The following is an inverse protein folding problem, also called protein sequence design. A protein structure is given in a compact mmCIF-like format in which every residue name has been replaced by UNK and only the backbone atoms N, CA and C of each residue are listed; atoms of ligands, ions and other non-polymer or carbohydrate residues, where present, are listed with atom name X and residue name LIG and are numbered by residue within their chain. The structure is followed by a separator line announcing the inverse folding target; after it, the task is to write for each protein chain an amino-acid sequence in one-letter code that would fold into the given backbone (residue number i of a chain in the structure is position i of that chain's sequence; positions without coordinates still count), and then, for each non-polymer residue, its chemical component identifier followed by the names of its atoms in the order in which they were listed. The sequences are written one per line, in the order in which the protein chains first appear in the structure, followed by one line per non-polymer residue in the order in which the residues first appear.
data_IF_823190266777
#
_entry.id   IF_823190266777
#
_cell.length_a   1.000
_cell.length_b   1.000
_cell.length_c   1.000
_cell.angle_alpha   90.00
_cell.angle_beta   90.00
_cell.angle_gamma   90.00
#
_symmetry.space_group_name_H-M   'P 1'
#
loop_
_entity.id
_entity.type
_entity.pdbx_description
1 polymer ?
#
# COMPACT_ATOMS: atom_id res chain seq x y z
N UNK A 1 9.33 20.08 15.27
CA UNK A 1 8.23 18.93 15.82
C UNK A 1 8.21 18.27 14.43
N UNK A 2 7.59 16.61 14.95
CA UNK A 2 7.17 15.92 14.34
C UNK A 2 5.23 15.90 14.20
N UNK A 3 4.95 15.77 12.76
CA UNK A 3 3.56 16.25 12.82
C UNK A 3 3.10 14.74 13.31
N UNK A 4 1.53 14.68 13.58
CA UNK A 4 1.17 13.74 14.24
C UNK A 4 0.66 12.26 12.61
N UNK A 5 0.33 13.24 11.24
CA UNK A 5 0.64 12.12 10.53
C UNK A 5 2.10 11.47 10.62
N UNK A 6 3.07 11.99 10.46
CA UNK A 6 4.22 11.11 10.50
C UNK A 6 4.52 10.48 11.30
N UNK A 7 4.07 10.56 12.89
CA UNK A 7 3.78 9.31 13.64
C UNK A 7 3.46 8.52 13.89
N UNK A 8 1.76 8.91 13.51
CA UNK A 8 1.14 7.70 13.04
C UNK A 8 1.69 7.04 11.96
N UNK A 9 1.93 7.37 10.70
CA UNK A 9 2.92 6.78 9.76
C UNK A 9 4.12 5.62 10.25
N UNK A 10 4.95 6.14 11.49
CA UNK A 10 6.12 5.64 12.71
C UNK A 10 5.51 4.54 12.55
N UNK A 11 4.44 4.79 13.92
CA UNK A 11 3.86 3.57 14.25
C UNK A 11 3.59 2.44 13.71
N UNK A 12 2.43 2.80 12.35
CA UNK A 12 2.21 1.99 11.98
C UNK A 12 2.58 0.81 11.38
N UNK A 13 4.18 1.83 10.31
CA UNK A 13 4.35 1.08 9.04
C UNK A 13 5.57 0.29 9.35
N UNK A 14 6.18 0.44 10.46
CA UNK A 14 7.60 -0.71 11.17
C UNK A 14 7.08 -2.46 10.45
N UNK A 15 7.98 -3.20 10.15
CA UNK A 15 8.00 -4.27 9.41
C UNK A 15 8.26 -5.33 10.49
N UNK A 16 7.43 -6.17 10.37
CA UNK A 16 7.46 -7.44 11.29
C UNK A 16 7.84 -8.71 10.47
N UNK A 17 8.87 -9.53 10.89
CA UNK A 17 9.18 -10.63 9.87
C UNK A 17 7.89 -11.48 10.51
N UNK A 18 7.13 -12.28 9.98
CA UNK A 18 6.14 -12.90 9.94
C UNK A 18 6.60 -14.26 10.27
N UNK A 19 7.86 -15.08 10.09
CA UNK A 19 8.47 -16.46 10.45
C UNK A 19 9.13 -15.91 11.69
N UNK A 20 10.29 -15.22 12.11
CA UNK A 20 10.66 -15.07 13.08
C UNK A 20 10.45 -13.68 14.21
N UNK A 21 9.35 -13.04 13.56
CA UNK A 21 8.89 -11.89 14.93
C UNK A 21 9.82 -10.63 14.80
N UNK A 22 10.98 -10.92 14.01
CA UNK A 22 11.81 -9.93 14.22
C UNK A 22 11.50 -8.11 13.46
N UNK A 23 11.24 -7.06 14.34
CA UNK A 23 10.74 -5.81 14.25
C UNK A 23 11.90 -4.94 13.56
N UNK A 24 11.26 -4.55 12.61
CA UNK A 24 12.44 -3.47 12.06
C UNK A 24 11.48 -1.70 11.84
N UNK A 25 12.52 -0.90 12.58
CA UNK A 25 11.71 0.43 12.92
C UNK A 25 11.95 1.21 11.70
N UNK A 26 12.38 0.72 10.47
CA UNK A 26 12.52 1.91 9.17
C UNK A 26 11.97 1.35 8.06
N UNK A 27 11.20 2.54 7.39
CA UNK A 27 10.46 2.60 5.82
C UNK A 27 11.59 1.73 4.97
N UNK A 28 11.11 1.23 4.32
CA UNK A 28 11.51 0.67 3.06
C UNK A 28 11.22 1.76 1.88
N UNK A 29 12.04 2.22 1.62
CA UNK A 29 11.65 3.52 -0.13
C UNK A 29 11.92 2.44 -1.13
N UNK A 30 10.72 1.93 -2.15
CA UNK A 30 11.05 1.43 -3.09
C UNK A 30 10.53 0.26 -3.44
N UNK A 31 10.69 -0.83 -3.28
CA UNK A 31 10.28 -1.92 -3.54
C UNK A 31 9.91 -2.94 -1.88
N UNK A 32 8.35 -3.65 -2.18
CA UNK A 32 7.82 -4.32 -1.35
C UNK A 32 8.22 -5.76 -0.95
N UNK A 33 9.43 -6.41 -1.44
CA UNK A 33 10.13 -7.63 -1.16
C UNK A 33 11.25 -7.29 -0.43
N UNK A 34 10.71 -7.83 1.25
CA UNK A 34 11.52 -7.87 2.34
C UNK A 34 12.38 -9.34 2.21
N UNK A 35 13.11 -8.86 2.75
CA UNK A 35 14.58 -10.19 2.70
C UNK A 35 14.58 -10.35 4.57
N UNK A 36 14.13 -10.54 5.20
CA UNK A 36 14.34 -10.91 7.15
C UNK A 36 16.20 -10.95 6.52
N UNK A 37 16.84 -10.02 8.21
CA UNK A 37 18.41 -10.58 8.39
C UNK A 37 18.55 -11.04 9.04
N UNK A 38 17.65 -11.57 9.98
CA UNK A 38 17.90 -12.80 10.82
C UNK A 38 17.38 -14.21 10.46
N UNK A 39 16.38 -14.25 9.70
CA UNK A 39 16.30 -15.72 9.03
C UNK A 39 15.78 -15.95 7.78
N UNK A 40 16.01 -14.86 6.60
CA UNK A 40 16.02 -15.14 5.52
C UNK A 40 14.57 -15.00 4.70
N UNK A 41 13.51 -14.99 5.97
CA UNK A 41 12.42 -15.40 5.20
C UNK A 41 12.12 -14.20 4.14
N UNK A 42 11.49 -14.17 3.04
CA UNK A 42 11.46 -13.05 1.89
C UNK A 42 9.99 -13.26 1.85
N UNK A 43 9.13 -11.74 2.10
CA UNK A 43 7.94 -11.49 2.26
C UNK A 43 7.41 -10.15 1.92
N UNK A 44 6.12 -9.76 1.38
CA UNK A 44 5.59 -8.44 1.30
C UNK A 44 5.48 -7.62 2.27
N UNK A 45 6.31 -6.16 2.48
CA UNK A 45 6.04 -5.91 3.53
C UNK A 45 4.75 -5.41 4.05
N UNK A 46 3.97 -5.08 3.15
CA UNK A 46 2.67 -4.36 2.95
C UNK A 46 1.58 -5.49 3.28
N UNK A 47 1.56 -6.83 3.39
CA UNK A 47 0.63 -7.81 3.71
C UNK A 47 1.35 -8.80 4.02
N UNK A 48 2.85 -9.37 4.50
CA UNK A 48 3.12 -10.44 4.85
C UNK A 48 3.31 -11.56 4.53
N UNK A 49 2.76 -11.73 2.96
CA UNK A 49 2.32 -12.56 2.11
C UNK A 49 3.55 -13.50 1.56
N UNK A 50 4.30 -14.37 2.03
CA UNK A 50 5.34 -14.92 1.27
C UNK A 50 5.51 -14.60 -0.11
N UNK A 51 7.12 -14.21 -0.43
CA UNK A 51 7.70 -14.35 -2.02
C UNK A 51 8.30 -15.24 -2.38
N UNK A 52 7.86 -16.18 -3.58
CA UNK A 52 8.55 -17.54 -3.75
C UNK A 52 8.27 -17.70 -5.45
N UNK A 53 9.22 -18.69 -6.24
CA UNK A 53 9.73 -18.45 -7.50
C UNK A 53 8.49 -19.09 -8.17
N UNK A 54 8.36 -18.62 -9.08
CA UNK A 54 6.94 -19.42 -10.19
C UNK A 54 6.61 -20.90 -10.15
N UNK A 55 8.03 -21.32 -10.38
CA UNK A 55 8.01 -22.83 -10.56
C UNK A 55 7.55 -23.54 -9.25
N UNK A 56 7.51 -23.16 -8.11
CA UNK A 56 7.39 -23.26 -6.83
C UNK A 56 6.16 -23.18 -6.48
N UNK A 57 4.86 -22.40 -7.10
CA UNK A 57 3.69 -22.12 -6.70
C UNK A 57 3.05 -22.64 -7.24
N UNK A 58 1.79 -23.46 -6.60
CA UNK A 58 0.26 -23.94 -6.51
C UNK A 58 -0.61 -23.25 -6.63
N UNK A 59 -0.51 -22.04 -6.44
CA UNK A 59 -1.84 -21.24 -6.73
C UNK A 59 -2.82 -20.84 -8.39
N UNK A 60 -1.66 -21.14 -9.31
CA UNK A 60 -2.47 -20.77 -10.79
C UNK A 60 -0.92 -21.01 -12.04
N UNK A 61 -1.78 -21.58 -12.97
CA UNK A 61 -0.87 -22.49 -13.26
C UNK A 61 -0.23 -21.25 -14.32
N UNK A 62 -0.69 -20.12 -14.55
CA UNK A 62 -0.14 -18.71 -14.76
C UNK A 62 1.34 -18.40 -13.79
N UNK A 63 1.58 -18.81 -12.84
CA UNK A 63 2.49 -18.58 -11.98
C UNK A 63 3.85 -19.12 -12.19
N UNK A 64 3.47 -20.59 -13.00
CA UNK A 64 4.85 -21.08 -13.49
C UNK A 64 5.73 -20.39 -14.58
N UNK A 65 5.12 -19.22 -15.30
CA UNK A 65 5.76 -18.07 -15.62
C UNK A 65 6.33 -16.43 -15.30
N UNK A 66 5.95 -16.70 -14.26
CA UNK A 66 6.48 -15.67 -13.37
C UNK A 66 7.93 -15.80 -12.36
N UNK A 67 8.56 -15.18 -12.17
CA UNK A 67 10.00 -14.95 -11.52
C UNK A 67 9.40 -15.34 -10.03
N UNK A 68 10.34 -14.32 -9.36
CA UNK A 68 10.05 -14.40 -8.09
C UNK A 68 8.97 -13.35 -7.68
N UNK A 69 7.91 -13.58 -7.06
CA UNK A 69 6.47 -13.28 -6.94
C UNK A 69 5.64 -13.79 -5.31
N UNK A 70 4.72 -12.88 -5.52
CA UNK A 70 4.40 -13.12 -4.09
C UNK A 70 2.70 -13.00 -4.51
N UNK A 71 1.65 -13.72 -3.62
CA UNK A 71 0.23 -13.30 -3.97
C UNK A 71 -0.29 -12.72 -3.16
N UNK A 72 -0.72 -11.52 -3.25
CA UNK A 72 -1.18 -9.95 -2.72
C UNK A 72 -2.67 -10.51 -2.52
N UNK A 73 -3.27 -9.90 -1.53
CA UNK A 73 -4.73 -9.27 -1.00
C UNK A 73 -4.71 -8.08 -1.70
N UNK A 74 -6.04 -7.89 -2.41
CA UNK A 74 -6.53 -6.72 -3.36
C UNK A 74 -6.14 -5.36 -2.29
N UNK A 75 -6.43 -5.39 -1.08
CA UNK A 75 -5.87 -4.54 -0.15
C UNK A 75 -4.34 -3.95 0.23
N UNK A 76 -3.61 -4.65 -0.35
CA UNK A 76 -2.12 -4.71 0.01
C UNK A 76 -1.59 -3.55 -0.83
N UNK A 77 -0.74 -3.08 -0.03
CA UNK A 77 0.23 -1.53 -0.71
C UNK A 77 0.58 -2.03 -2.27
N UNK A 78 1.17 -3.32 -2.30
CA UNK A 78 1.34 -3.32 -4.26
C UNK A 78 0.04 -3.11 -4.74
N UNK A 79 -1.48 -3.20 -4.80
CA UNK A 79 -1.74 -2.76 -5.65
C UNK A 79 -2.08 -1.14 -5.32
N UNK A 80 -2.52 -0.53 -4.00
CA UNK A 80 -3.12 0.59 -3.34
C UNK A 80 -1.71 1.51 -4.03
N UNK A 81 -0.35 1.00 -3.90
CA UNK A 81 0.70 2.79 -4.09
C UNK A 81 0.43 2.63 -5.40
N UNK A 82 -0.45 2.83 -6.57
CA UNK A 82 -0.69 3.51 -7.57
C UNK A 82 -1.81 4.60 -7.66
N UNK A 83 -2.61 4.21 -6.65
CA UNK A 83 -4.07 4.85 -6.37
C UNK A 83 -3.42 6.34 -6.17
N UNK A 84 -4.44 7.43 -6.21
CA UNK A 84 -4.64 8.56 -5.88
C UNK A 84 -4.61 8.59 -4.62
N UNK A 85 -4.18 10.00 -3.44
CA UNK A 85 -4.10 9.67 -1.92
C UNK A 85 -5.85 10.07 -1.61
N UNK A 86 -6.32 10.60 -2.71
CA UNK A 86 -7.64 11.38 -2.50
C UNK A 86 -8.50 10.31 -2.67
N UNK A 87 -8.48 9.18 -3.44
CA UNK A 87 -9.37 8.01 -3.40
C UNK A 87 -9.46 7.25 -2.34
N UNK A 88 -8.30 7.11 -1.77
CA UNK A 88 -7.48 6.33 -0.38
C UNK A 88 -8.69 6.77 0.77
N UNK A 89 -8.61 8.64 1.10
CA UNK A 89 -9.20 9.14 1.77
C UNK A 89 -10.61 9.00 1.71
N UNK A 90 -10.98 9.43 0.45
CA UNK A 90 -12.41 8.88 0.59
C UNK A 90 -12.90 7.27 0.85
N UNK A 91 -12.14 6.41 0.64
CA UNK A 91 -12.70 5.32 0.68
C UNK A 91 -12.46 5.12 1.91
N UNK A 92 -11.08 5.82 2.98
CA UNK A 92 -11.53 6.00 4.59
C UNK A 92 -12.11 6.42 5.18
N UNK A 93 -12.92 7.37 4.91
CA UNK A 93 -14.02 8.41 4.98
C UNK A 93 -15.35 7.62 4.76
N UNK A 94 -15.85 7.14 4.13
CA UNK A 94 -16.78 6.32 3.68
C UNK A 94 -16.62 5.24 4.89
N UNK A 95 -15.75 4.56 5.18
CA UNK A 95 -15.61 3.83 6.10
C UNK A 95 -15.77 3.94 7.64
N UNK A 96 -15.64 5.46 8.14
CA UNK A 96 -15.75 6.10 9.40
C UNK A 96 -13.96 5.84 9.69
N UNK A 97 -13.09 5.54 8.90
CA UNK A 97 -11.23 5.59 9.51
C UNK A 97 -10.98 6.59 9.42
N UNK A 98 -10.24 7.59 10.29
CA UNK A 98 -9.85 8.84 10.60
C UNK A 98 -8.96 8.41 10.24
N UNK A 99 -7.76 9.73 8.99
CA UNK A 99 -6.48 9.98 9.16
C UNK A 99 -6.28 11.38 9.04
N UNK A 100 -4.79 11.63 9.43
CA UNK A 100 -4.39 12.76 9.04
C UNK A 100 -4.29 13.35 7.88
N UNK A 101 -5.13 14.50 7.48
CA UNK A 101 -4.79 15.46 6.18
C UNK A 101 -3.47 16.14 6.47
N UNK A 102 -4.16 17.21 7.29
CA UNK A 102 -3.06 18.10 7.54
C UNK A 102 -1.95 18.29 8.69
N UNK A 103 -0.61 18.68 8.13
CA UNK A 103 0.63 18.78 9.49
C UNK A 103 0.10 18.76 10.82
N UNK A 104 -1.06 19.73 11.18
CA UNK A 104 -1.23 20.18 12.79
C UNK A 104 -2.62 19.97 13.08
N UNK A 105 -3.02 17.92 12.84
CA UNK A 105 -4.33 18.03 13.58
C UNK A 105 -3.71 17.92 15.23
N UNK A 106 -4.35 19.56 15.87
CA UNK A 106 -3.89 19.61 17.01
C UNK A 106 -2.54 20.01 17.42
N UNK A 107 -2.63 21.36 18.15
CA UNK A 107 -1.56 22.28 19.08
C UNK A 107 -1.18 23.46 17.85
N UNK A 108 -1.27 24.41 17.39
CA UNK A 108 -0.82 25.80 18.05
C UNK A 108 -1.64 26.58 17.29
N UNK A 109 -2.57 27.28 18.03
CA UNK A 109 -2.87 28.97 17.69
C UNK A 109 -1.60 29.70 17.80
N UNK A 110 -1.69 30.81 16.95
CA UNK A 110 -0.74 31.72 16.55
C UNK A 110 0.40 32.07 15.72
N UNK A 111 0.91 33.05 14.80
CA UNK A 111 1.48 33.74 14.30
C UNK A 111 2.98 32.96 13.90
N UNK A 112 2.56 33.12 12.50
CA UNK A 112 4.63 33.19 11.84
C UNK A 112 4.22 33.22 10.20
N UNK A 113 3.40 34.11 9.35
CA UNK A 113 3.96 34.61 8.16
C UNK A 113 4.94 34.30 7.77
N UNK A 114 5.52 33.72 6.15
CA UNK A 114 6.65 33.54 5.96
C UNK A 114 7.71 32.93 6.25
N UNK A 115 7.73 31.44 5.43
CA UNK A 115 8.78 30.66 4.69
C UNK A 115 8.83 30.29 3.85
N UNK A 116 8.41 30.51 2.47
CA UNK A 116 8.18 29.78 1.48
C UNK A 116 8.96 28.79 1.52
N UNK A 117 9.53 28.01 2.18
CA UNK A 117 10.23 26.78 2.09
C UNK A 117 9.47 25.33 1.48
N UNK A 118 8.95 24.64 0.50
CA UNK A 118 8.62 23.20 0.20
C UNK A 118 8.70 22.59 1.64
N UNK A 119 7.75 21.91 2.27
CA UNK A 119 8.12 20.74 3.73
C UNK A 119 8.85 20.15 2.58
N UNK A 120 10.05 19.17 3.48
CA UNK A 120 10.18 18.16 2.95
C UNK A 120 10.00 17.01 3.76
N UNK A 121 9.92 15.60 3.46
CA UNK A 121 9.33 14.40 4.06
C UNK A 121 10.15 14.26 4.27
N UNK A 122 10.33 13.87 6.29
CA UNK A 122 10.73 13.62 7.42
C UNK A 122 10.87 12.21 7.55
N UNK A 123 10.20 10.99 7.11
CA UNK A 123 10.44 9.91 7.33
C UNK A 123 11.76 8.89 6.91
N UNK A 124 12.14 8.37 7.96
CA UNK A 124 13.66 8.12 8.00
C UNK A 124 13.48 6.89 6.97
N UNK A 125 14.46 6.43 6.44
CA UNK A 125 14.54 5.55 5.50
C UNK A 125 15.90 4.62 5.52
N UNK A 126 15.47 3.33 5.22
CA UNK A 126 17.12 2.95 5.28
C UNK A 126 17.44 2.57 4.33
N UNK A 127 18.60 2.92 2.92
CA UNK A 127 18.87 2.87 1.55
C UNK A 127 20.23 2.07 2.25
N UNK A 128 20.36 1.09 0.40
CA UNK A 128 21.62 0.35 0.36
C UNK A 128 22.46 1.43 -0.03
N UNK A 129 23.73 0.95 0.30
CA UNK A 129 24.83 1.87 -0.33
C UNK A 129 26.08 0.81 -0.35
N UNK A 130 26.85 0.97 -1.43
CA UNK A 130 28.28 -0.13 -1.34
C UNK A 130 28.77 -0.17 0.01
N UNK A 131 28.91 0.35 0.65
CA UNK A 131 29.09 0.54 2.05
C UNK A 131 28.78 -0.02 3.07
N UNK A 132 27.16 -0.26 2.73
CA UNK A 132 26.29 -1.29 3.45
C UNK A 132 24.67 -0.40 3.54
N UNK A 133 24.45 -0.38 4.69
CA UNK A 133 23.09 0.41 4.75
C UNK A 133 23.14 1.54 5.57
N UNK A 134 22.71 2.44 5.14
CA UNK A 134 22.48 3.85 5.69
C UNK A 134 21.42 4.43 5.95
N UNK A 135 20.88 5.10 7.03
CA UNK A 135 19.73 5.93 7.55
C UNK A 135 19.77 6.97 7.40
N UNK A 136 18.68 7.26 6.60
CA UNK A 136 18.70 9.18 5.30
C UNK A 136 17.07 9.09 5.58
N UNK A 137 17.25 11.01 5.64
CA UNK A 137 15.60 11.31 5.68
C UNK A 137 15.12 10.86 4.20
N UNK A 138 14.20 10.79 3.87
CA UNK A 138 13.33 10.56 2.22
C UNK A 138 13.71 12.14 1.69
N UNK A 139 13.10 12.87 2.18
CA UNK A 139 13.47 14.22 1.80
C UNK A 139 12.63 15.03 0.15
N UNK A 140 11.87 14.21 0.07
CA UNK A 140 10.77 14.28 -1.27
C UNK A 140 9.98 15.42 -0.64
N UNK A 141 9.41 16.44 -1.61
CA UNK A 141 8.44 17.43 -1.59
C UNK A 141 6.96 16.39 -1.00
N UNK A 142 6.62 17.47 0.02
CA UNK A 142 5.24 16.78 0.86
C UNK A 142 4.05 18.18 0.12
N UNK A 143 3.39 17.42 -0.50
CA UNK A 143 1.59 18.20 -0.98
C UNK A 143 1.18 18.47 0.44
N UNK A 144 0.19 19.17 -0.05
CA UNK A 144 -0.60 19.71 0.63
C UNK A 144 -1.66 18.57 1.05
N UNK A 145 -2.64 18.27 1.87
CA UNK A 145 -3.24 17.33 2.62
C UNK A 145 -2.13 15.78 2.77
N UNK A 146 -1.61 16.20 2.65
CA UNK A 146 -0.60 14.63 3.00
C UNK A 146 -0.38 14.32 4.53
N UNK A 147 -0.73 15.05 5.25
CA UNK A 147 -0.03 14.52 6.92
C UNK A 147 1.21 14.89 7.18
N UNK A 148 1.63 15.91 5.88
CA UNK A 148 3.08 15.99 6.85
C UNK A 148 4.09 15.01 5.93
N UNK A 149 3.52 14.05 4.94
CA UNK A 149 4.22 13.45 4.08
C UNK A 149 4.25 13.45 2.54
N UNK A 150 5.73 12.82 1.99
CA UNK A 150 5.42 12.74 0.70
C UNK A 150 4.28 11.93 -0.04
N UNK A 151 3.64 12.04 -1.55
CA UNK A 151 2.80 10.76 -1.67
C UNK A 151 3.60 9.53 -1.44
N UNK A 152 4.50 9.06 -1.81
CA UNK A 152 4.75 7.95 -1.40
C UNK A 152 4.26 7.13 -0.17
N UNK A 153 4.89 7.75 1.16
CA UNK A 153 4.85 8.04 2.27
C UNK A 153 3.49 7.99 2.85
N UNK A 154 2.93 8.98 2.26
CA UNK A 154 1.30 9.22 2.82
C UNK A 154 0.01 8.12 2.13
N UNK A 155 0.38 7.57 0.55
CA UNK A 155 -0.16 6.54 0.63
C UNK A 155 0.49 4.96 1.28
N UNK A 156 1.47 4.99 1.14
CA UNK A 156 1.45 3.77 2.42
C UNK A 156 0.95 3.93 3.59
N UNK A 157 1.33 5.20 4.50
CA UNK A 157 0.18 5.13 5.73
C UNK A 157 -1.04 5.26 5.10
N UNK A 158 -2.00 5.58 4.39
CA UNK A 158 -2.99 5.55 4.29
C UNK A 158 -3.69 4.08 3.76
N UNK A 159 -2.91 3.40 2.75
CA UNK A 159 -2.80 1.79 2.54
C UNK A 159 -2.78 0.77 4.01
N UNK A 160 -1.99 0.92 4.77
CA UNK A 160 -2.01 0.46 6.09
C UNK A 160 -2.99 0.72 7.07
N UNK A 161 -3.73 2.18 7.14
CA UNK A 161 -5.36 1.67 7.78
C UNK A 161 -6.21 1.23 6.94
N UNK A 162 -6.49 1.10 5.71
CA UNK A 162 -7.00 0.61 4.78
C UNK A 162 -6.84 -1.08 5.41
N UNK A 163 -5.98 -1.78 4.92
CA UNK A 163 -5.59 -2.87 5.57
C UNK A 163 -6.04 -3.47 7.12
N UNK A 164 -5.45 -2.51 8.14
CA UNK A 164 -5.52 -2.33 8.95
C UNK A 164 -7.00 -2.74 9.79
N UNK A 165 -7.95 -1.89 9.20
CA UNK A 165 -9.45 -1.74 9.15
C UNK A 165 -10.41 -2.83 8.03
N UNK A 166 -9.41 -3.93 7.72
CA UNK A 166 -9.88 -4.68 6.68
C UNK A 166 -11.00 -4.15 5.84
N UNK A 167 -10.62 -3.15 5.41
CA UNK A 167 -11.42 -2.08 4.44
C UNK A 167 -10.61 -2.72 2.82
N UNK A 168 -12.33 -3.46 1.92
CA UNK A 168 -12.46 -3.57 0.67
C UNK A 168 -11.87 -2.74 -0.47
N UNK A 169 -10.66 -2.29 -1.07
CA UNK A 169 -10.80 -1.53 -1.74
C UNK A 169 -11.25 -1.53 -3.66
N UNK A 170 -12.23 -2.21 -3.57
CA UNK A 170 -12.89 -2.66 -4.66
C UNK A 170 -13.69 -1.39 -5.12
N UNK A 171 -14.76 -0.71 -4.02
CA UNK A 171 -14.98 0.80 -4.75
C UNK A 171 -14.50 1.91 -5.55
N UNK A 172 -12.90 1.51 -5.39
CA UNK A 172 -11.83 2.39 -6.24
C UNK A 172 -10.91 2.21 -6.81
N UNK A 173 -11.57 0.85 -7.40
CA UNK A 173 -11.05 0.14 -8.50
C UNK A 173 -11.32 0.64 -9.81
N UNK A 174 -10.59 0.88 -10.81
CA UNK A 174 -11.05 0.93 -12.28
C UNK A 174 -11.30 -0.13 -12.98
N UNK A 175 -11.89 -0.30 -14.22
CA UNK A 175 -12.26 -1.48 -14.83
C UNK A 175 -10.67 -2.31 -15.16
N UNK A 176 -9.68 -1.65 -15.63
CA UNK A 176 -7.99 -2.80 -15.47
C UNK A 176 -7.97 -3.16 -14.57
N UNK A 177 -7.73 -2.45 -12.86
CA UNK A 177 -7.86 -3.45 -11.79
C UNK A 177 -8.17 -4.39 -11.76
N UNK A 178 -10.11 -4.27 -11.63
CA UNK A 178 -10.79 -5.85 -11.82
C UNK A 178 -10.69 -6.72 -12.46
N UNK A 179 -10.24 -6.26 -13.95
CA UNK A 179 -9.81 -7.78 -14.57
C UNK A 179 -8.19 -7.99 -14.57
N UNK A 180 -7.58 -7.41 -13.67
CA UNK A 180 -6.04 -8.09 -13.62
C UNK A 180 -6.09 -8.78 -12.90
N UNK A 181 -7.09 -8.38 -11.29
CA UNK A 181 -7.60 -9.24 -10.07
C UNK A 181 -7.69 -10.74 -10.46
N UNK A 182 -8.65 -10.95 -11.85
CA UNK A 182 -9.21 -11.60 -11.82
C UNK A 182 -8.65 -12.82 -12.93
N UNK A 183 -7.57 -12.02 -13.90
CA UNK A 183 -6.65 -12.85 -14.18
C UNK A 183 -5.26 -12.92 -13.59
N UNK A 184 -4.71 -12.87 -12.88
CA UNK A 184 -3.85 -12.96 -11.66
C UNK A 184 -4.32 -14.37 -11.19
N UNK A 185 -5.45 -14.21 -10.48
CA UNK A 185 -6.43 -15.99 -10.15
C UNK A 185 -6.53 -16.65 -11.03
N UNK A 186 -6.47 -16.55 -12.18
CA UNK A 186 -6.79 -17.93 -13.74
C UNK A 186 -8.32 -17.88 -13.33
N UNK A 187 -9.27 -16.65 -12.77
CA UNK A 187 -10.60 -16.77 -13.04
C UNK A 187 -10.98 -16.36 -14.48
N UNK A 188 -12.21 -17.30 -15.22
CA UNK A 188 -12.29 -16.45 -16.25
C UNK A 188 -13.01 -15.25 -16.27
N UNK A 189 -12.41 -14.45 -17.13
CA UNK A 189 -13.34 -12.69 -16.99
C UNK A 189 -15.05 -13.60 -17.36
N UNK A 190 -15.86 -12.47 -17.03
CA UNK A 190 -17.51 -12.23 -17.51
C UNK A 190 -17.22 -12.35 -18.70
N UNK A 191 -18.46 -12.96 -19.49
CA UNK A 191 -18.62 -12.52 -20.49
C UNK A 191 -18.98 -11.26 -20.83
N UNK A 192 -18.71 -10.04 -21.84
CA UNK A 192 -18.83 -9.09 -21.94
C UNK A 192 -19.61 -8.54 -23.07
N UNK A 193 -21.19 -8.35 -23.21
CA UNK A 193 -21.69 -8.13 -23.91
C UNK A 193 -21.84 -6.88 -25.21
N UNK A 194 -22.78 -7.12 -26.17
CA UNK A 194 -22.27 -6.02 -27.30
C UNK A 194 -22.63 -4.05 -27.15
N UNK A 195 -23.44 -4.32 -26.18
CA UNK A 195 -24.25 -2.78 -25.40
C UNK A 195 -23.35 -2.97 -24.42
N UNK A 196 -22.58 -3.38 -23.24
CA UNK A 196 -21.99 -3.53 -22.25
C UNK A 196 -21.01 -2.16 -22.17
N UNK A 197 -21.17 -0.91 -21.31
CA UNK A 197 -20.51 0.36 -21.18
C UNK A 197 -18.82 -0.10 -20.26
N UNK A 198 -18.21 0.30 -20.48
CA UNK A 198 -16.76 0.02 -19.49
C UNK A 198 -17.30 0.04 -17.96
N UNK A 199 -18.75 1.08 -17.73
CA UNK A 199 -18.64 0.61 -16.39
C UNK A 199 -19.34 -0.21 -16.03
N UNK A 200 -20.51 -0.81 -16.46
CA UNK A 200 -21.15 -2.33 -16.21
C UNK A 200 -20.50 -3.10 -16.54
N UNK A 201 -19.50 -3.50 -17.23
CA UNK A 201 -18.36 -4.33 -17.28
C UNK A 201 -17.44 -4.26 -16.19
N UNK A 202 -17.23 -3.16 -15.36
CA UNK A 202 -16.19 -3.13 -14.66
C UNK A 202 -17.33 -3.87 -13.39
N UNK A 203 -18.12 -3.36 -13.11
CA UNK A 203 -19.44 -3.95 -11.99
C UNK A 203 -19.16 -5.41 -12.01
N UNK A 204 -19.60 -5.98 -13.31
CA UNK A 204 -19.86 -7.31 -13.40
C UNK A 204 -17.90 -8.18 -12.89
N UNK A 205 -17.16 -7.64 -13.50
CA UNK A 205 -15.96 -8.50 -12.98
C UNK A 205 -16.01 -8.31 -11.34
N UNK A 206 -15.84 -6.48 -11.00
CA UNK A 206 -16.08 -6.72 -9.26
C UNK A 206 -17.11 -7.66 -8.07
N UNK A 207 -18.43 -8.29 -9.39
CA UNK A 207 -19.21 -9.09 -8.90
C UNK A 207 -18.35 -10.12 -8.65
N UNK A 208 -17.38 -10.72 -9.66
CA UNK A 208 -17.36 -11.98 -9.86
C UNK A 208 -15.94 -12.29 -9.06
N UNK A 209 -15.08 -10.71 -8.90
CA UNK A 209 -13.95 -10.53 -7.62
C UNK A 209 -15.12 -10.71 -6.13
N UNK A 210 -15.69 -10.48 -5.88
CA UNK A 210 -16.75 -10.60 -3.98
C UNK A 210 -16.68 -11.83 -4.27
N UNK A 211 -17.55 -12.54 -5.22
CA UNK A 211 -17.93 -14.33 -5.18
C UNK A 211 -16.59 -14.99 -4.71
N UNK A 212 -15.55 -14.71 -5.93
CA UNK A 212 -14.67 -15.98 -6.07
C UNK A 212 -13.51 -15.32 -5.09
N UNK A 213 -12.60 -14.11 -4.85
CA UNK A 213 -11.91 -13.94 -4.40
C UNK A 213 -12.27 -13.12 -3.13
N UNK A 214 -12.42 -13.74 -1.28
CA UNK A 214 -12.85 -12.99 0.00
C UNK A 214 -11.38 -12.50 0.03
N UNK A 215 -11.93 -10.79 0.90
CA UNK A 215 -10.72 -10.12 1.52
C UNK A 215 -10.27 -11.29 2.49
N UNK A 216 -8.91 -11.42 2.66
CA UNK A 216 -8.27 -11.95 3.48
C UNK A 216 -8.53 -11.11 4.58
N UNK A 217 -9.06 -11.63 5.80
CA UNK A 217 -8.27 -10.50 7.19
C UNK A 217 -6.93 -11.18 7.35
N UNK A 218 -6.64 -10.01 7.42
CA UNK A 218 -4.87 -9.69 7.58
C UNK A 218 -4.67 -9.87 9.34
#
# INVERSE_FOLDING_TARGET
MQTLGVQRHLEQNGIDCPKCKFRYSLARGGCMHFTCTQCKYEFCYGCARPFMMGAKCNISPYCAKLGLHAHHPRNCLFYLRDKLPIQLQILLKNHGVSYEENPVDKFIESDAINKTMPLRCPIPIQKETPTGLVDTKCNNDVPEKHGGMCRTHYVEYLTAKVAKANIDPLPIFDLTDCVQELRRRGISLPERGPWDTDEIYKNMCAEVIKQNIPLDAV
#
